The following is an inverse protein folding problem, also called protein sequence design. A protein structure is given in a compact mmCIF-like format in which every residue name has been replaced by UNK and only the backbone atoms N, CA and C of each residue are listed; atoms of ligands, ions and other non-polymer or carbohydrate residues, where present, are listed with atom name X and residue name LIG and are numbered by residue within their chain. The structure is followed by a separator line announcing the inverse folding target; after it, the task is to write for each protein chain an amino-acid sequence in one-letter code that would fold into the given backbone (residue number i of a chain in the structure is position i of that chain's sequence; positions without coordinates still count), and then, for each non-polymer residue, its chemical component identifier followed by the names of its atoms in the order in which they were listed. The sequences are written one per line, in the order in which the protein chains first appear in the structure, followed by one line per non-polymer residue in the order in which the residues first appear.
data_IF_289269379193
#
_entry.id   IF_289269379193
#
_cell.length_a   1.000
_cell.length_b   1.000
_cell.length_c   1.000
_cell.angle_alpha   90.00
_cell.angle_beta   90.00
_cell.angle_gamma   90.00
#
_symmetry.space_group_name_H-M   'P 1'
#
loop_
_entity.id
_entity.type
_entity.pdbx_description
1 polymer ?
#
# COMPACT_ATOMS: atom_id res chain seq x y z
N UNK A 1 -37.63 4.91 13.98
CA UNK A 1 -36.58 3.02 13.90
C UNK A 1 -35.51 3.42 13.19
N UNK A 2 -34.28 3.71 13.80
CA UNK A 2 -33.18 4.29 13.60
C UNK A 2 -32.36 3.14 13.31
N UNK A 3 -32.50 3.38 11.64
CA UNK A 3 -32.10 2.30 10.27
C UNK A 3 -30.46 2.79 10.73
N UNK A 4 -29.84 1.57 11.86
CA UNK A 4 -28.61 1.73 11.46
C UNK A 4 -27.99 1.15 10.47
N UNK A 5 -27.21 1.88 9.39
CA UNK A 5 -27.11 1.87 8.02
C UNK A 5 -25.31 0.91 8.28
N UNK A 6 -26.03 -0.67 7.95
CA UNK A 6 -24.82 -1.67 8.21
C UNK A 6 -24.22 -1.41 6.91
N UNK A 7 -24.01 -0.97 6.18
CA UNK A 7 -23.15 -0.26 4.97
C UNK A 7 -22.02 0.57 5.28
N UNK A 8 -22.02 1.65 6.85
CA UNK A 8 -20.76 2.09 7.68
C UNK A 8 -20.06 1.31 7.94
N UNK A 9 -20.80 0.19 8.91
CA UNK A 9 -19.74 -1.16 9.52
C UNK A 9 -19.07 -1.70 8.73
N UNK A 10 -19.29 -2.51 7.39
CA UNK A 10 -19.04 -2.87 6.44
C UNK A 10 -17.71 -2.22 6.09
N UNK A 11 -17.87 -0.67 5.84
CA UNK A 11 -16.95 0.15 5.07
C UNK A 11 -15.85 0.19 6.34
N UNK A 12 -16.00 0.33 7.65
CA UNK A 12 -14.95 0.84 8.24
C UNK A 12 -14.02 -0.43 8.65
N UNK A 13 -14.42 -1.63 8.34
CA UNK A 13 -13.73 -2.86 8.86
C UNK A 13 -12.89 -3.28 7.24
N UNK A 14 -13.24 -2.82 6.24
CA UNK A 14 -13.13 -3.10 4.78
C UNK A 14 -11.47 -2.13 4.45
N UNK A 15 -12.00 -1.07 5.07
CA UNK A 15 -10.74 0.45 5.07
C UNK A 15 -9.86 -0.20 5.98
N UNK A 16 -10.03 -0.78 7.16
CA UNK A 16 -9.34 -1.36 8.78
C UNK A 16 -8.18 -2.15 8.13
N UNK A 17 -9.19 -3.23 7.42
CA UNK A 17 -7.96 -4.97 7.09
C UNK A 17 -6.90 -3.97 5.40
N UNK A 18 -7.49 -3.42 4.26
CA UNK A 18 -6.59 -3.30 3.69
C UNK A 18 -5.50 -2.39 4.12
N UNK A 19 -5.70 -1.41 5.27
CA UNK A 19 -4.58 -0.38 5.87
C UNK A 19 -3.47 -1.07 6.34
N UNK A 20 -4.17 -2.52 7.29
CA UNK A 20 -3.61 -3.48 7.80
C UNK A 20 -2.47 -4.28 6.72
N UNK A 21 -3.07 -4.57 6.22
CA UNK A 21 -2.27 -5.04 5.06
C UNK A 21 -1.16 -4.50 4.20
N UNK A 22 -1.31 -2.96 4.20
CA UNK A 22 -0.27 -2.42 3.54
C UNK A 22 1.22 -2.06 4.34
N UNK A 23 0.29 -1.94 5.86
CA UNK A 23 1.44 -1.70 6.75
C UNK A 23 2.50 -2.75 7.08
N UNK A 24 1.94 -4.45 6.53
CA UNK A 24 2.62 -5.56 6.93
C UNK A 24 3.36 -5.79 5.57
N UNK A 25 3.03 -5.46 4.46
CA UNK A 25 3.98 -5.33 2.88
C UNK A 25 4.99 -4.15 3.22
N UNK A 26 4.63 -3.20 3.90
CA UNK A 26 5.21 -1.90 4.04
C UNK A 26 7.12 -1.95 4.70
N UNK A 27 6.18 -2.75 5.93
CA UNK A 27 7.48 -3.56 7.35
C UNK A 27 8.08 -4.36 6.74
N UNK A 28 7.20 -5.40 5.30
CA UNK A 28 8.00 -6.53 4.92
C UNK A 28 9.75 -5.46 3.96
N UNK A 29 8.99 -4.76 3.79
CA UNK A 29 9.89 -4.27 2.49
C UNK A 29 10.99 -3.65 3.14
N UNK A 30 10.42 -2.76 4.53
CA UNK A 30 11.64 -2.13 5.41
C UNK A 30 12.67 -3.20 5.50
N UNK A 31 12.21 -3.86 6.54
CA UNK A 31 13.39 -4.96 6.73
C UNK A 31 13.91 -6.10 5.07
N UNK A 32 13.35 -5.72 4.30
CA UNK A 32 14.03 -6.78 3.46
C UNK A 32 15.45 -6.08 2.07
N UNK A 33 15.25 -4.63 2.41
CA UNK A 33 15.96 -3.57 2.03
C UNK A 33 16.64 -3.20 2.68
N UNK A 34 16.73 -3.24 4.39
CA UNK A 34 17.33 -2.70 5.56
C UNK A 34 17.09 -1.22 5.66
N UNK A 35 16.13 -0.74 4.90
CA UNK A 35 15.52 0.72 4.82
C UNK A 35 14.69 1.05 6.07
N UNK A 36 14.81 2.38 6.87
CA UNK A 36 13.91 2.65 7.95
C UNK A 36 12.32 2.93 7.61
N UNK A 37 11.52 2.38 8.36
CA UNK A 37 10.39 2.87 7.96
C UNK A 37 9.85 4.09 7.03
N UNK A 38 10.09 5.20 7.49
CA UNK A 38 9.76 6.44 6.92
C UNK A 38 10.54 6.48 5.36
N UNK A 39 11.57 5.89 5.41
CA UNK A 39 11.85 5.87 3.92
C UNK A 39 11.02 4.85 2.95
N UNK A 40 10.31 4.10 3.70
CA UNK A 40 8.94 3.14 2.49
C UNK A 40 7.58 3.44 2.93
N UNK A 41 7.33 3.73 2.06
CA UNK A 41 5.57 4.07 1.41
C UNK A 41 4.97 3.89 0.16
N UNK A 42 3.57 3.62 -0.03
CA UNK A 42 2.82 3.93 -1.07
C UNK A 42 1.76 4.63 -1.40
N UNK A 43 1.73 4.73 -2.75
CA UNK A 43 0.36 6.23 -3.35
C UNK A 43 -0.66 5.47 -3.10
N UNK A 44 -1.38 4.47 -2.23
CA UNK A 44 -2.32 4.10 -2.16
C UNK A 44 -2.72 3.68 -0.49
N UNK A 45 -4.04 3.61 -0.39
CA UNK A 45 -4.09 3.30 1.82
C UNK A 45 -4.25 2.00 1.85
N UNK A 46 -4.04 0.78 0.65
CA UNK A 46 -4.33 -0.11 0.71
C UNK A 46 -3.22 -1.11 -0.19
N UNK A 47 -3.11 -2.67 -0.34
CA UNK A 47 -2.13 -3.19 -1.02
C UNK A 47 -2.99 -3.57 -1.79
N UNK A 48 -2.79 -3.65 -3.55
CA UNK A 48 -3.23 -3.56 -4.54
C UNK A 48 -2.17 -3.60 -5.57
N UNK A 49 -2.87 -4.52 -6.12
CA UNK A 49 -2.09 -4.19 -7.92
C UNK A 49 -2.04 -3.13 -8.57
N UNK A 50 -0.33 -2.83 -9.16
CA UNK A 50 -0.37 -1.78 -9.92
C UNK A 50 0.15 -0.15 -8.90
N UNK A 51 -0.09 -0.54 -7.77
CA UNK A 51 0.32 0.82 -7.20
C UNK A 51 1.77 1.24 -6.88
N UNK A 52 2.17 1.85 -6.27
CA UNK A 52 3.47 2.26 -6.32
C UNK A 52 4.02 2.67 -5.13
N UNK A 53 5.14 1.51 -4.77
CA UNK A 53 6.21 1.90 -4.00
C UNK A 53 7.16 2.91 -3.82
N UNK A 54 7.62 3.76 -3.19
CA UNK A 54 8.52 4.15 -2.53
C UNK A 54 9.60 3.64 -1.49
N UNK A 55 10.94 3.24 -2.04
CA UNK A 55 12.08 2.66 -1.17
C UNK A 55 13.24 3.39 -1.53
N UNK A 56 13.27 4.50 -0.18
CA UNK A 56 14.48 5.45 0.06
C UNK A 56 14.09 6.53 -1.45
N UNK A 57 14.60 6.49 -2.04
CA UNK A 57 15.01 6.97 -3.42
C UNK A 57 14.67 6.80 -4.79
N UNK A 58 14.29 5.41 -5.08
CA UNK A 58 13.54 4.85 -5.88
C UNK A 58 12.48 4.65 -5.54
N UNK A 59 11.76 4.66 -6.63
CA UNK A 59 9.89 4.09 -7.38
C UNK A 59 9.69 2.60 -7.80
N UNK A 60 8.77 1.80 -7.52
CA UNK A 60 8.80 0.62 -7.97
C UNK A 60 7.43 0.25 -7.84
N UNK A 61 6.80 -0.23 -8.97
CA UNK A 61 5.42 -0.57 -9.62
C UNK A 61 5.51 -2.19 -8.73
N UNK A 62 4.24 -1.97 -7.74
CA UNK A 62 4.11 -3.44 -7.74
C UNK A 62 3.33 -3.91 -8.35
N UNK A 63 3.97 -5.63 -9.01
CA UNK A 63 2.57 -6.24 -9.55
C UNK A 63 2.28 -7.76 -8.60
N UNK A 64 0.85 -7.30 -7.85
CA UNK A 64 0.14 -8.80 -7.02
C UNK A 64 -0.08 -9.63 -8.42
N UNK A 65 -0.04 -11.07 -7.43
CA UNK A 65 -0.32 -12.14 -7.86
C UNK A 65 -2.00 -11.95 -8.02
N UNK A 66 -2.67 -13.09 -8.64
CA UNK A 66 -4.44 -13.10 -8.73
C UNK A 66 -4.68 -13.47 -7.08
N UNK A 67 -3.69 -14.40 -6.66
CA UNK A 67 -3.78 -15.20 -5.72
C UNK A 67 -3.34 -13.96 -4.40
N UNK A 68 -3.09 -13.15 -4.60
CA UNK A 68 -2.68 -11.90 -3.59
C UNK A 68 -1.46 -12.46 -2.60
N UNK A 69 -0.80 -13.81 -2.62
CA UNK A 69 0.36 -14.44 -2.02
C UNK A 69 1.92 -13.80 -1.66
N UNK A 70 2.14 -13.52 -3.34
CA UNK A 70 3.20 -13.03 -4.04
C UNK A 70 3.37 -11.66 -4.72
N UNK A 71 4.55 -10.68 -5.20
CA UNK A 71 4.48 -9.25 -5.14
C UNK A 71 5.60 -9.62 -6.29
N UNK A 72 5.91 -8.96 -7.60
CA UNK A 72 7.03 -8.41 -8.03
C UNK A 72 7.04 -6.71 -7.88
N UNK A 73 8.32 -6.19 -7.66
CA UNK A 73 8.81 -5.10 -7.68
C UNK A 73 9.62 -4.67 -9.15
N UNK A 74 8.60 -4.03 -9.84
CA UNK A 74 9.50 -3.57 -11.24
C UNK A 74 9.94 -2.32 -10.92
N UNK A 75 10.90 -1.72 -11.02
CA UNK A 75 11.72 -0.35 -11.25
C UNK A 75 11.01 0.20 -11.88
N UNK A 76 10.95 1.68 -11.60
CA UNK A 76 9.60 2.87 -12.42
C UNK A 76 9.87 3.95 -12.26
N UNK A 77 10.28 4.88 -12.89
CA UNK A 77 10.53 6.36 -13.15
C UNK A 77 8.79 7.07 -13.37
N UNK A 78 8.44 7.84 -12.11
CA UNK A 78 7.54 9.23 -12.22
C UNK A 78 7.80 9.92 -12.84
N UNK A 79 7.02 10.32 -14.20
CA UNK A 79 6.31 11.59 -14.75
C UNK A 79 6.48 12.61 -14.13
N UNK A 80 5.69 12.29 -12.64
CA UNK A 80 5.55 13.59 -12.11
C UNK A 80 5.87 13.22 -10.73
N UNK A 81 6.83 14.00 -9.99
CA UNK A 81 7.31 13.49 -8.88
C UNK A 81 6.74 14.57 -7.37
N UNK A 82 5.40 14.94 -7.74
CA UNK A 82 3.79 14.96 -7.15
C UNK A 82 3.30 14.35 -6.91
N UNK A 83 4.02 13.15 -6.56
CA UNK A 83 2.67 12.39 -5.85
C UNK A 83 2.41 12.14 -4.42
N UNK A 84 1.32 12.82 -4.47
CA UNK A 84 0.50 12.96 -2.32
C UNK A 84 0.91 11.59 -2.05
N UNK A 85 1.81 11.31 -1.31
CA UNK A 85 2.40 10.03 -0.24
C UNK A 85 0.71 10.54 0.81
N UNK A 86 0.08 9.66 1.13
CA UNK A 86 -0.91 9.92 2.36
C UNK A 86 0.09 9.09 3.56
N UNK A 87 0.45 10.20 4.67
CA UNK A 87 0.95 9.50 5.69
C UNK A 87 -0.43 9.02 6.48
#
# INVERSE_FOLDING_TARGET
MAGINFTEYQNGRNTSVQAAEATTFLKSISEEYHVKKDQVAINARGLSDGIIVKINKKFYKVNLSSDQTNYVLVRTHLINQKVKIHR
#
